data_IF_107566677956
#
_entry.id   IF_107566677956
#
_cell.length_a   1.000
_cell.length_b   1.000
_cell.length_c   1.000
_cell.angle_alpha   90.00
_cell.angle_beta   90.00
_cell.angle_gamma   90.00
#
_symmetry.space_group_name_H-M   'P 1'
#
loop_
_entity.id
_entity.type
_entity.pdbx_description
1 polymer ?
#
# COMPACT_ATOMS: atom_id res chain seq x y z
N UNK A 1 -55.82 -21.91 -39.17
CA UNK A 1 -55.57 -21.02 -38.27
C UNK A 1 -53.89 -20.74 -38.93
N UNK A 2 -53.50 -19.98 -38.73
CA UNK A 2 -52.17 -19.73 -39.54
C UNK A 2 -51.30 -19.11 -38.37
N UNK A 3 -50.52 -20.08 -37.61
CA UNK A 3 -49.35 -19.90 -37.07
C UNK A 3 -48.26 -19.47 -37.65
N UNK A 4 -48.05 -17.83 -37.27
CA UNK A 4 -46.35 -17.20 -37.38
C UNK A 4 -45.74 -17.49 -36.38
N UNK A 5 -44.22 -17.72 -37.42
CA UNK A 5 -43.44 -17.92 -36.27
C UNK A 5 -42.67 -17.12 -35.87
N UNK A 6 -42.32 -16.96 -34.49
CA UNK A 6 -42.34 -15.57 -34.05
C UNK A 6 -40.67 -15.60 -33.78
N UNK A 7 -39.84 -14.54 -34.83
CA UNK A 7 -38.50 -14.51 -34.91
C UNK A 7 -37.86 -14.03 -34.45
N UNK A 8 -37.00 -15.06 -33.51
CA UNK A 8 -36.33 -15.32 -32.14
C UNK A 8 -34.90 -14.66 -32.56
N UNK A 9 -34.82 -14.24 -33.98
CA UNK A 9 -33.22 -13.84 -34.09
C UNK A 9 -32.53 -13.44 -33.63
N UNK A 10 -33.20 -11.82 -33.23
CA UNK A 10 -32.61 -10.74 -32.98
C UNK A 10 -31.80 -10.84 -31.11
N UNK A 11 -32.78 -11.23 -30.76
CA UNK A 11 -32.66 -11.81 -29.13
C UNK A 11 -30.69 -12.33 -29.31
N UNK A 12 -30.52 -13.49 -30.05
CA UNK A 12 -29.51 -14.17 -30.47
C UNK A 12 -28.38 -13.53 -30.42
N UNK A 13 -28.00 -12.66 -31.25
CA UNK A 13 -27.09 -11.54 -31.82
C UNK A 13 -26.94 -10.57 -30.47
N UNK A 14 -28.17 -10.08 -29.74
CA UNK A 14 -27.81 -9.02 -28.41
C UNK A 14 -27.08 -9.97 -27.38
N UNK A 15 -26.83 -11.14 -26.91
CA UNK A 15 -26.65 -12.18 -25.98
C UNK A 15 -25.15 -12.29 -26.75
N UNK A 16 -24.88 -12.51 -27.88
CA UNK A 16 -23.51 -12.67 -28.27
C UNK A 16 -22.90 -11.50 -28.12
N UNK A 17 -22.98 -10.33 -28.38
CA UNK A 17 -22.32 -9.13 -28.19
C UNK A 17 -21.90 -8.62 -26.61
N UNK A 18 -22.86 -9.06 -25.70
CA UNK A 18 -23.06 -9.13 -24.65
C UNK A 18 -22.09 -10.35 -24.03
N UNK A 19 -21.86 -10.96 -24.00
CA UNK A 19 -20.70 -12.17 -24.13
C UNK A 19 -19.38 -11.96 -24.40
N UNK A 20 -19.19 -11.32 -25.81
CA UNK A 20 -17.91 -10.94 -26.30
C UNK A 20 -17.94 -9.98 -25.34
N UNK A 21 -18.22 -8.97 -25.27
CA UNK A 21 -17.50 -7.63 -24.66
C UNK A 21 -17.30 -7.78 -22.69
N UNK A 22 -18.20 -9.20 -22.04
CA UNK A 22 -17.66 -10.06 -21.49
C UNK A 22 -16.46 -10.28 -21.57
N UNK A 23 -16.17 -11.03 -22.16
CA UNK A 23 -14.82 -11.94 -22.77
C UNK A 23 -13.70 -10.85 -22.61
N UNK A 24 -13.90 -9.58 -23.52
CA UNK A 24 -12.62 -8.64 -23.87
C UNK A 24 -12.52 -7.85 -22.31
N UNK A 25 -13.66 -7.57 -21.73
CA UNK A 25 -13.27 -6.95 -20.21
C UNK A 25 -12.77 -7.43 -19.18
N UNK A 26 -12.83 -8.96 -19.37
CA UNK A 26 -12.00 -10.09 -18.36
C UNK A 26 -10.38 -9.72 -18.54
N UNK A 27 -10.32 -10.07 -20.47
CA UNK A 27 -8.90 -9.78 -20.71
C UNK A 27 -8.37 -8.56 -20.21
N UNK A 28 -8.99 -7.58 -20.60
CA UNK A 28 -8.40 -6.20 -20.43
C UNK A 28 -7.75 -6.23 -19.02
N UNK A 29 -8.83 -6.72 -17.90
CA UNK A 29 -8.55 -6.49 -16.37
C UNK A 29 -7.52 -7.20 -16.31
N UNK A 30 -7.21 -8.54 -16.61
CA UNK A 30 -6.14 -9.38 -15.99
C UNK A 30 -5.02 -8.94 -16.72
N UNK A 31 -5.19 -8.55 -18.13
CA UNK A 31 -3.73 -7.89 -18.37
C UNK A 31 -3.33 -6.26 -17.99
N UNK A 32 -4.07 -5.66 -17.57
CA UNK A 32 -3.84 -4.45 -16.44
C UNK A 32 -3.50 -4.90 -14.99
N UNK A 33 -4.01 -5.71 -14.52
CA UNK A 33 -3.45 -6.23 -13.35
C UNK A 33 -2.10 -7.14 -13.09
N UNK A 34 -1.78 -7.67 -14.48
CA UNK A 34 -0.26 -7.90 -14.95
C UNK A 34 0.78 -6.88 -15.53
N UNK A 35 0.04 -6.18 -15.51
CA UNK A 35 0.84 -4.69 -15.92
C UNK A 35 1.22 -4.10 -14.63
N UNK A 36 0.38 -3.98 -13.94
CA UNK A 36 0.13 -3.34 -12.51
C UNK A 36 1.29 -3.82 -11.67
N UNK A 37 1.10 -5.63 -11.73
CA UNK A 37 2.00 -5.97 -10.88
C UNK A 37 3.27 -6.03 -11.21
N UNK A 38 3.77 -6.23 -12.51
CA UNK A 38 5.06 -5.96 -12.84
C UNK A 38 5.84 -4.77 -12.55
N UNK A 39 4.95 -3.39 -12.72
CA UNK A 39 5.24 -2.32 -12.40
C UNK A 39 5.36 -2.23 -11.30
N UNK A 40 5.14 -2.85 -10.23
CA UNK A 40 4.84 -2.99 -9.04
C UNK A 40 6.27 -3.65 -8.42
N UNK A 41 6.85 -4.68 -9.16
CA UNK A 41 7.91 -5.92 -9.14
C UNK A 41 9.09 -4.91 -9.28
N UNK A 42 8.75 -3.81 -10.66
CA UNK A 42 9.93 -3.24 -11.04
C UNK A 42 10.27 -1.99 -10.28
N UNK A 43 9.54 -1.92 -9.21
CA UNK A 43 9.92 -0.62 -8.32
C UNK A 43 10.35 -1.41 -6.92
N UNK A 44 10.19 -2.71 -6.78
CA UNK A 44 10.76 -3.45 -5.45
C UNK A 44 11.57 -4.41 -5.91
N UNK A 45 12.21 -4.78 -7.11
CA UNK A 45 13.01 -5.73 -7.52
C UNK A 45 14.46 -4.83 -7.76
N UNK A 46 14.99 -4.02 -6.77
CA UNK A 46 16.55 -3.81 -6.96
C UNK A 46 17.17 -4.09 -5.84
N UNK A 47 16.96 -5.64 -5.81
CA UNK A 47 18.25 -6.19 -5.10
C UNK A 47 19.35 -6.32 -6.26
N UNK A 48 20.69 -6.06 -5.33
CA UNK A 48 21.66 -6.47 -5.65
C UNK A 48 22.26 -5.72 -6.70
N UNK A 49 23.14 -4.50 -5.68
CA UNK A 49 24.27 -4.46 -5.78
C UNK A 49 24.84 -3.30 -4.29
N UNK A 50 25.81 -3.80 -3.66
CA UNK A 50 26.18 -3.82 -2.84
C UNK A 50 26.92 -1.98 -2.29
N UNK A 51 25.84 -1.30 -2.44
CA UNK A 51 25.88 0.31 -2.15
C UNK A 51 25.44 0.06 -0.99
N UNK A 52 26.04 0.57 0.35
CA UNK A 52 25.22 1.16 1.30
C UNK A 52 23.93 2.24 1.17
N UNK A 53 22.86 1.33 1.09
CA UNK A 53 21.75 1.99 0.37
C UNK A 53 21.51 3.64 2.27
N UNK A 54 21.61 4.68 2.09
CA UNK A 54 21.48 5.69 3.21
C UNK A 54 20.37 5.64 2.48
N UNK A 55 19.36 6.11 3.84
CA UNK A 55 18.22 6.56 3.74
C UNK A 55 17.39 7.48 4.99
N UNK A 56 17.45 8.47 4.92
CA UNK A 56 17.05 10.02 6.23
C UNK A 56 18.86 10.12 6.94
N UNK A 57 20.09 9.65 6.31
CA UNK A 57 21.26 9.84 7.02
C UNK A 57 21.09 8.53 7.38
N UNK A 58 20.95 7.30 7.85
CA UNK A 58 20.68 6.11 8.30
C UNK A 58 20.96 5.01 7.49
N UNK A 59 22.46 3.95 7.61
CA UNK A 59 22.51 2.87 6.49
C UNK A 59 21.49 2.18 7.02
N UNK A 60 20.98 1.35 5.74
CA UNK A 60 19.46 0.17 6.29
C UNK A 60 20.35 -1.08 6.22
N UNK A 61 21.59 -1.39 6.53
CA UNK A 61 22.48 -2.16 7.35
C UNK A 61 22.01 -2.92 8.59
N UNK A 62 21.42 -1.61 9.28
CA UNK A 62 21.90 -1.20 10.87
C UNK A 62 20.30 -0.60 11.49
N UNK A 63 19.59 -0.39 10.64
CA UNK A 63 18.41 -0.19 11.22
C UNK A 63 16.85 -0.68 10.04
N UNK A 64 16.04 -0.83 10.40
CA UNK A 64 15.02 -1.51 10.14
C UNK A 64 13.87 -0.22 10.24
N UNK A 65 13.55 0.56 8.94
CA UNK A 65 12.72 1.28 8.17
C UNK A 65 11.72 0.70 8.01
N UNK A 66 10.24 0.95 8.69
CA UNK A 66 9.16 0.77 8.81
C UNK A 66 7.85 2.71 8.21
N UNK A 67 7.86 2.09 6.88
CA UNK A 67 6.47 2.65 6.68
C UNK A 67 4.86 2.56 7.17
N UNK A 68 4.93 3.56 7.61
CA UNK A 68 3.21 3.86 8.41
C UNK A 68 2.40 4.65 7.54
N UNK A 69 1.37 4.38 6.91
CA UNK A 69 0.46 5.07 6.46
C UNK A 69 -0.82 6.07 7.35
N UNK A 70 -0.75 7.29 7.36
CA UNK A 70 -1.38 7.88 8.45
C UNK A 70 -2.85 8.05 7.64
N UNK A 71 -3.69 7.67 8.98
CA UNK A 71 -5.09 7.98 8.54
C UNK A 71 -5.53 9.27 8.76
N UNK A 72 -6.86 9.30 8.45
CA UNK A 72 -7.73 10.71 8.41
C UNK A 72 -7.80 11.06 9.92
N UNK A 73 -7.62 12.29 10.39
CA UNK A 73 -7.09 12.57 11.86
C UNK A 73 -6.86 11.56 12.93
N UNK A 74 -5.91 11.09 12.26
CA UNK A 74 -5.11 9.79 13.54
C UNK A 74 -4.00 10.80 14.12
N UNK A 75 -4.03 10.76 15.25
CA UNK A 75 -3.63 11.31 16.27
C UNK A 75 -1.83 10.60 16.61
N UNK A 76 -0.88 11.54 16.62
CA UNK A 76 0.32 10.76 16.70
C UNK A 76 0.76 10.21 17.97
N UNK A 77 -0.10 9.77 19.31
CA UNK A 77 -0.05 8.87 20.03
C UNK A 77 -0.89 7.65 19.99
N UNK A 78 -1.47 7.49 18.56
CA UNK A 78 -2.96 6.47 18.63
C UNK A 78 -1.80 6.03 17.40
N UNK A 79 -1.12 6.73 16.54
CA UNK A 79 -0.36 5.67 15.66
C UNK A 79 0.96 5.39 16.55
N UNK A 80 1.79 5.84 17.25
CA UNK A 80 2.69 5.09 18.09
C UNK A 80 2.67 3.41 18.60
N UNK A 81 0.90 4.16 19.58
CA UNK A 81 -0.01 2.65 20.33
C UNK A 81 0.11 1.50 19.18
N UNK A 82 -0.43 1.98 18.12
CA UNK A 82 -0.56 0.60 17.07
C UNK A 82 0.33 -0.13 16.37
N UNK A 83 1.88 0.62 16.75
CA UNK A 83 3.34 0.13 16.70
C UNK A 83 3.82 -0.56 17.79
N UNK A 84 2.96 -0.52 18.86
CA UNK A 84 3.40 -1.34 20.31
C UNK A 84 4.23 -0.73 20.72
N UNK A 85 4.30 1.03 21.35
CA UNK A 85 5.05 2.06 21.94
C UNK A 85 3.96 2.22 23.02
N UNK A 86 4.56 1.79 24.12
CA UNK A 86 3.71 2.05 25.56
C UNK A 86 3.45 3.52 25.97
N UNK A 87 2.37 3.95 26.63
CA UNK A 87 1.92 5.13 26.93
C UNK A 87 3.07 5.75 27.71
N UNK A 88 3.91 5.16 28.32
CA UNK A 88 4.88 6.45 28.99
C UNK A 88 5.62 6.47 27.92
N UNK A 89 6.19 5.91 27.53
CA UNK A 89 7.36 6.18 25.92
C UNK A 89 6.37 7.25 24.76
N UNK A 90 5.71 7.04 24.74
CA UNK A 90 4.87 8.07 23.55
C UNK A 90 4.51 9.42 24.36
N UNK A 91 4.24 9.41 25.75
CA UNK A 91 4.57 11.05 26.39
C UNK A 91 5.44 11.36 26.67
N UNK A 92 6.75 10.81 26.90
CA UNK A 92 8.00 11.50 26.85
C UNK A 92 8.82 11.67 24.94
N UNK A 93 7.88 10.96 24.21
CA UNK A 93 8.76 11.55 22.87
C UNK A 93 7.20 12.70 22.75
N UNK A 94 6.40 12.84 23.11
CA UNK A 94 5.34 14.02 22.81
C UNK A 94 6.19 15.51 23.60
N UNK A 95 6.63 15.51 24.63
CA UNK A 95 7.09 16.40 25.24
C UNK A 95 8.33 16.64 24.48
N UNK A 96 9.20 15.43 24.55
CA UNK A 96 10.89 15.94 24.31
C UNK A 96 10.52 16.74 22.62
N UNK A 97 9.86 16.48 21.72
CA UNK A 97 9.09 17.35 20.57
C UNK A 97 8.06 17.95 20.26
N UNK A 98 7.78 18.31 21.38
CA UNK A 98 6.68 19.54 21.45
C UNK A 98 7.21 21.04 20.92
N UNK A 99 8.49 21.00 20.53
CA UNK A 99 9.05 22.30 19.97
C UNK A 99 9.78 22.05 19.06
N UNK A 100 9.54 21.38 18.59
CA UNK A 100 10.06 20.87 16.71
C UNK A 100 9.17 20.22 16.79
N UNK A 101 7.85 19.51 16.91
CA UNK A 101 7.13 18.95 15.89
C UNK A 101 5.42 19.16 16.32
N UNK A 102 4.54 19.78 16.07
CA UNK A 102 3.20 20.06 16.17
C UNK A 102 2.42 18.94 15.57
N UNK A 103 1.82 17.82 16.41
CA UNK A 103 1.02 16.89 16.24
C UNK A 103 -0.28 16.97 14.98
N UNK A 104 -0.09 18.46 14.72
CA UNK A 104 -1.54 19.19 13.81
C UNK A 104 -1.02 19.12 12.60
N UNK A 105 0.67 18.96 12.33
CA UNK A 105 0.94 19.14 10.70
C UNK A 105 1.45 17.63 10.34
N UNK A 106 0.46 16.42 11.03
CA UNK A 106 0.52 15.43 10.49
C UNK A 106 -0.58 15.10 9.81
N UNK A 107 -0.17 15.33 8.59
CA UNK A 107 -1.01 15.28 7.04
C UNK A 107 -1.53 13.71 6.84
N UNK A 108 -3.08 13.45 6.28
CA UNK A 108 -3.44 12.18 6.35
C UNK A 108 -3.24 12.17 5.27
N UNK A 109 -2.59 10.65 4.95
CA UNK A 109 -2.51 9.70 3.34
C UNK A 109 -0.55 9.96 3.18
N UNK A 110 0.15 11.11 4.12
CA UNK A 110 1.54 10.85 3.92
C UNK A 110 2.53 9.59 4.62
N UNK A 111 3.27 9.24 3.94
CA UNK A 111 4.12 8.40 4.80
C UNK A 111 5.05 8.70 6.09
N UNK A 112 4.66 7.89 7.79
CA UNK A 112 5.36 7.94 8.48
C UNK A 112 6.13 7.01 8.35
N UNK A 113 7.65 7.74 8.73
CA UNK A 113 8.99 6.41 8.67
C UNK A 113 8.74 6.30 10.07
N UNK A 114 8.96 5.10 10.54
CA UNK A 114 10.02 4.67 11.75
C UNK A 114 11.08 4.02 12.06
N UNK A 115 12.10 4.26 12.71
CA UNK A 115 13.20 3.67 12.46
C UNK A 115 13.73 3.02 13.54
N UNK A 116 14.04 1.66 13.46
CA UNK A 116 13.86 0.91 15.01
C UNK A 116 15.70 0.51 14.72
N UNK A 117 16.44 1.04 15.68
CA UNK A 117 17.45 -0.23 15.32
C UNK A 117 17.38 -1.62 15.61
N UNK A 118 18.74 -2.18 14.59
CA UNK A 118 18.33 -3.66 14.68
C UNK A 118 18.96 -3.99 16.33
N UNK A 119 18.86 -4.63 17.18
CA UNK A 119 19.05 -5.12 17.98
C UNK A 119 19.72 -6.65 17.47
N UNK A 120 20.74 -6.84 17.07
CA UNK A 120 21.25 -7.73 16.59
C UNK A 120 21.59 -8.61 17.96
N UNK A 121 20.01 -9.61 18.14
CA UNK A 121 20.84 -10.80 19.35
C UNK A 121 21.82 -11.57 19.13
N UNK A 122 23.07 -11.19 19.24
CA UNK A 122 24.10 -12.17 19.39
C UNK A 122 22.94 -13.38 20.22
N UNK A 123 22.81 -14.48 19.98
CA UNK A 123 22.89 -15.97 20.28
C UNK A 123 24.06 -16.05 21.24
N UNK A 124 23.93 -16.80 22.28
CA UNK A 124 24.96 -17.01 23.09
C UNK A 124 26.00 -18.43 22.54
#
# INVERSE_FOLDING_TARGET
>A
MKLTPFTGSKYKRQLTDVLFSLVLASIALVGYYDWKNRNKTVSDDRASLHSSVVKFGFGLDSVHIEPIVVRKNELMGEIFEKIGFNRPVILEIEEKTKELFNPKNIQSGKNFHIIKKMNVTTNP
#
